data_IF_283678867808
#
_entry.id   IF_283678867808
#
_cell.length_a   1.000
_cell.length_b   1.000
_cell.length_c   1.000
_cell.angle_alpha   90.00
_cell.angle_beta   90.00
_cell.angle_gamma   90.00
#
_symmetry.space_group_name_H-M   'P 1'
#
loop_
_entity.id
_entity.type
_entity.pdbx_description
1 polymer ?
#
# COMPACT_ATOMS: atom_id res chain seq x y z
N UNK A 1 8.32 19.12 0.50
CA UNK A 1 7.79 17.41 0.39
C UNK A 1 9.51 17.23 0.63
N UNK A 2 9.92 16.49 1.34
CA UNK A 2 11.36 15.61 1.38
C UNK A 2 11.71 14.36 0.32
N UNK A 3 12.26 15.01 -1.29
CA UNK A 3 12.55 14.21 -1.88
C UNK A 3 13.30 13.06 -1.69
N UNK A 4 14.65 13.69 -0.88
CA UNK A 4 15.61 12.71 -0.63
C UNK A 4 15.72 11.88 0.98
N UNK A 5 14.40 11.75 1.66
CA UNK A 5 14.41 11.37 2.80
C UNK A 5 12.78 10.66 2.92
N UNK A 6 12.70 9.50 2.27
CA UNK A 6 11.81 8.45 2.50
C UNK A 6 11.47 8.83 4.24
N UNK A 7 12.29 8.34 5.17
CA UNK A 7 12.28 7.62 6.25
C UNK A 7 11.49 9.10 7.32
N UNK A 8 11.96 10.13 6.67
CA UNK A 8 11.42 11.30 7.05
C UNK A 8 10.04 11.98 6.74
N UNK A 9 9.65 11.21 5.68
CA UNK A 9 8.24 11.23 5.40
C UNK A 9 7.40 10.19 6.11
N UNK A 10 7.72 9.07 6.37
CA UNK A 10 7.32 8.04 6.79
C UNK A 10 7.22 8.47 8.54
N UNK A 11 8.25 8.84 8.71
CA UNK A 11 7.53 9.63 9.99
C UNK A 11 6.73 10.46 10.07
N UNK A 12 6.20 11.34 9.31
CA UNK A 12 5.35 12.35 9.58
C UNK A 12 4.38 11.83 8.98
N UNK A 13 4.30 11.01 8.09
CA UNK A 13 2.63 9.99 8.25
C UNK A 13 2.08 9.31 9.42
N UNK A 14 3.36 8.65 10.26
CA UNK A 14 2.99 8.01 11.27
C UNK A 14 2.29 8.89 12.44
N UNK A 15 2.50 9.95 12.02
CA UNK A 15 2.12 11.37 13.41
C UNK A 15 1.08 11.74 12.94
N UNK A 16 0.33 11.39 12.11
CA UNK A 16 -0.73 12.04 11.25
C UNK A 16 -1.81 11.26 10.64
N UNK A 17 -1.42 9.89 10.91
CA UNK A 17 -2.50 8.85 10.42
C UNK A 17 -3.41 8.81 11.27
N UNK A 18 -4.64 9.02 10.91
CA UNK A 18 -5.89 8.25 11.66
C UNK A 18 -5.96 6.94 11.71
N UNK A 19 -6.86 6.09 12.76
CA UNK A 19 -7.45 4.62 13.07
C UNK A 19 -7.54 4.28 11.79
N UNK A 20 -8.52 4.98 11.04
CA UNK A 20 -8.88 4.26 9.61
C UNK A 20 -8.09 4.34 8.38
N UNK A 21 -6.51 4.38 8.04
CA UNK A 21 -5.69 4.85 7.51
C UNK A 21 -4.63 3.57 8.13
N UNK A 22 -3.68 3.46 7.24
CA UNK A 22 -2.07 2.73 6.71
C UNK A 22 -1.49 3.25 5.66
N UNK A 23 -0.39 3.02 5.81
CA UNK A 23 0.62 3.35 5.06
C UNK A 23 1.07 2.04 4.11
N UNK A 24 1.08 2.12 2.73
CA UNK A 24 1.51 1.32 1.71
C UNK A 24 2.73 1.27 1.29
N UNK A 25 3.01 2.04 0.90
CA UNK A 25 4.63 2.50 0.29
C UNK A 25 4.77 3.64 0.13
N UNK A 26 6.57 4.12 0.82
CA UNK A 26 6.49 5.69 0.29
C UNK A 26 7.88 5.08 0.08
N UNK A 27 8.16 5.38 -1.48
CA UNK A 27 9.26 5.71 -2.06
C UNK A 27 9.68 6.57 -2.58
N UNK A 28 11.33 6.90 -3.01
CA UNK A 28 11.45 7.95 -3.97
C UNK A 28 12.31 7.36 -4.70
N UNK A 29 12.84 8.33 -5.91
CA UNK A 29 13.88 8.26 -7.07
C UNK A 29 13.66 8.82 -7.96
N UNK A 30 14.48 8.88 -9.37
CA UNK A 30 14.56 10.02 -10.36
C UNK A 30 13.59 8.76 -11.54
N UNK A 31 12.75 9.63 -12.06
CA UNK A 31 12.35 9.71 -13.34
C UNK A 31 13.22 9.56 -14.90
N UNK A 32 12.67 8.62 -15.33
CA UNK A 32 13.77 8.32 -16.76
C UNK A 32 14.12 9.69 -17.58
N UNK A 33 13.49 11.13 -17.73
CA UNK A 33 14.54 12.59 -17.58
C UNK A 33 15.86 12.58 -16.36
N UNK A 34 15.54 12.38 -15.25
CA UNK A 34 16.28 12.56 -14.49
C UNK A 34 15.82 12.96 -13.15
N UNK A 35 14.93 13.80 -13.67
CA UNK A 35 13.97 14.48 -12.39
C UNK A 35 13.46 13.55 -11.40
N UNK A 36 13.90 14.23 -10.35
CA UNK A 36 13.42 13.53 -8.69
C UNK A 36 11.86 13.13 -8.49
N UNK A 37 11.42 12.32 -8.08
CA UNK A 37 10.50 11.85 -7.18
C UNK A 37 10.08 11.42 -5.99
N UNK A 38 9.11 11.72 -5.48
CA UNK A 38 8.64 10.96 -4.14
C UNK A 38 7.36 10.74 -3.92
N UNK A 39 6.70 9.55 -3.85
CA UNK A 39 5.49 9.43 -3.92
C UNK A 39 4.98 8.45 -2.08
N UNK A 40 3.89 8.07 -2.02
CA UNK A 40 3.31 7.33 -1.01
C UNK A 40 1.79 7.18 -1.87
N UNK A 41 1.64 5.54 -1.05
CA UNK A 41 0.42 5.28 -1.12
C UNK A 41 -0.36 4.62 0.08
N UNK A 42 -1.34 5.57 0.29
CA UNK A 42 -2.38 5.33 1.55
C UNK A 42 -3.04 4.31 1.54
N UNK A 43 -3.58 3.42 2.59
CA UNK A 43 -4.98 3.05 2.64
C UNK A 43 -5.65 3.39 3.15
N UNK A 44 -7.01 3.24 3.38
CA UNK A 44 -8.17 3.86 3.65
C UNK A 44 -9.56 3.33 3.71
N UNK A 45 -10.00 2.95 5.10
CA UNK A 45 -11.22 2.21 5.09
C UNK A 45 -12.40 3.08 5.34
N UNK A 46 -13.41 3.01 4.64
CA UNK A 46 -14.75 3.90 4.58
C UNK A 46 -15.51 3.34 4.74
N UNK A 47 -16.99 4.39 5.40
CA UNK A 47 -18.23 3.61 5.61
C UNK A 47 -18.43 3.27 7.38
N UNK A 48 -19.61 3.68 7.54
CA UNK A 48 -20.03 3.50 8.93
C UNK A 48 -20.55 2.24 9.49
N UNK A 49 -20.61 1.31 8.46
CA UNK A 49 -21.03 -0.14 8.48
C UNK A 49 -20.15 -0.85 9.50
N UNK A 50 -20.46 -2.15 9.56
CA UNK A 50 -19.60 -3.06 10.78
C UNK A 50 -18.49 -3.43 9.35
N UNK A 51 -17.36 -3.99 9.89
CA UNK A 51 -15.96 -4.56 9.02
C UNK A 51 -16.10 -4.92 7.47
N UNK A 52 -17.31 -5.99 7.10
CA UNK A 52 -17.74 -6.40 6.00
C UNK A 52 -18.84 -5.37 5.15
N UNK A 53 -18.73 -4.57 6.17
CA UNK A 53 -19.48 -3.95 4.69
C UNK A 53 -18.37 -2.27 4.36
N UNK A 54 -17.39 -2.28 4.88
CA UNK A 54 -16.59 -1.02 4.74
C UNK A 54 -15.63 -1.05 3.43
N UNK A 55 -15.81 -0.13 2.68
CA UNK A 55 -14.89 -0.19 1.47
C UNK A 55 -13.43 0.13 2.00
N UNK A 56 -12.82 -1.05 1.41
CA UNK A 56 -11.26 -0.21 1.38
C UNK A 56 -11.20 0.68 -0.01
N UNK A 57 -10.21 1.80 0.29
CA UNK A 57 -9.54 2.22 -1.36
C UNK A 57 -8.01 2.74 -1.00
N UNK A 58 -7.24 2.99 -1.86
CA UNK A 58 -6.10 3.12 -1.77
C UNK A 58 -5.75 5.24 -2.38
N UNK A 59 -4.90 5.60 -1.89
CA UNK A 59 -5.12 7.19 -2.19
C UNK A 59 -3.54 7.42 -2.61
N UNK A 60 -3.02 8.03 -3.93
CA UNK A 60 -1.98 7.91 -4.28
C UNK A 60 -1.49 9.71 -3.95
N UNK A 61 0.04 9.89 -3.68
CA UNK A 61 -0.01 11.66 -3.73
C UNK A 61 1.54 11.21 -4.27
N UNK A 62 1.82 11.69 -5.22
CA UNK A 62 2.99 11.95 -5.85
C UNK A 62 3.62 13.27 -6.54
N UNK A 63 5.12 13.26 -5.97
CA UNK A 63 5.59 14.96 -6.31
C UNK A 63 6.61 14.57 -7.30
N UNK A 64 6.78 14.80 -8.43
CA UNK A 64 8.13 14.61 -8.92
C UNK A 64 8.22 16.31 -9.97
N UNK A 65 9.74 15.79 -10.46
CA UNK A 65 9.88 17.13 -11.04
C UNK A 65 10.41 17.63 -12.52
N UNK A 66 9.93 18.37 -12.94
CA UNK A 66 10.30 18.47 -14.72
C UNK A 66 10.62 19.93 -14.70
N UNK A 67 11.74 19.94 -15.35
CA UNK A 67 12.80 21.19 -15.19
C UNK A 67 13.17 21.96 -13.69
N UNK A 68 12.57 22.90 -14.07
CA UNK A 68 12.75 23.69 -12.75
C UNK A 68 11.21 23.98 -11.64
N UNK A 69 10.41 22.81 -12.24
CA UNK A 69 9.00 22.93 -11.97
C UNK A 69 8.86 21.70 -11.03
N UNK A 70 7.89 21.79 -9.90
CA UNK A 70 7.48 20.35 -9.38
C UNK A 70 6.01 20.28 -9.40
N UNK A 71 5.74 19.05 -9.73
CA UNK A 71 4.16 18.89 -10.25
C UNK A 71 3.89 17.65 -9.16
N UNK A 72 2.33 17.89 -8.93
CA UNK A 72 1.97 16.89 -8.08
C UNK A 72 0.26 16.60 -8.62
N UNK A 73 0.11 15.14 -8.02
CA UNK A 73 -0.65 14.06 -8.56
C UNK A 73 -1.31 13.55 -7.70
N UNK A 74 -2.43 14.03 -7.25
CA UNK A 74 -3.31 13.26 -6.23
C UNK A 74 -4.20 11.88 -6.74
N UNK A 75 -4.68 10.99 -6.28
CA UNK A 75 -5.82 10.19 -6.94
C UNK A 75 -6.11 9.29 -6.04
N UNK A 76 -7.47 8.92 -5.66
CA UNK A 76 -8.24 7.87 -5.03
C UNK A 76 -8.62 6.75 -6.08
N UNK A 77 -7.96 5.18 -5.75
CA UNK A 77 -8.64 4.20 -5.90
C UNK A 77 -10.00 3.09 -5.00
N UNK A 78 -10.81 3.01 -5.61
CA UNK A 78 -11.82 2.45 -4.62
C UNK A 78 -11.82 1.18 -5.37
N UNK A 79 -12.01 0.03 -3.99
CA UNK A 79 -12.64 -1.25 -4.32
C UNK A 79 -14.04 -1.36 -4.70
N UNK A 80 -14.38 -2.03 -6.33
CA UNK A 80 -15.88 -1.80 -6.55
C UNK A 80 -15.80 -3.39 -6.89
N UNK A 81 -17.69 -3.54 -7.05
CA UNK A 81 -17.97 -4.90 -7.32
C UNK A 81 -17.49 -6.19 -6.67
N UNK A 82 -16.62 -7.16 -7.05
CA UNK A 82 -16.57 -7.90 -6.31
C UNK A 82 -15.05 -8.02 -5.32
N UNK A 83 -15.08 -7.56 -4.38
CA UNK A 83 -13.97 -7.65 -3.01
C UNK A 83 -13.29 -8.66 -2.26
N UNK A 84 -12.17 -8.43 -1.90
CA UNK A 84 -11.79 -9.60 -1.30
C UNK A 84 -11.19 -10.56 -1.76
N UNK A 85 -11.14 -10.77 -2.79
CA UNK A 85 -10.51 -11.58 -3.68
C UNK A 85 -8.89 -12.31 -3.59
N UNK A 86 -7.86 -10.45 -3.77
CA UNK A 86 -7.06 -10.64 -3.41
C UNK A 86 -6.45 -11.03 -1.98
N UNK A 87 -7.12 -10.58 -0.77
CA UNK A 87 -6.94 -11.14 0.13
C UNK A 87 -6.98 -12.71 0.62
N UNK A 88 -8.26 -13.45 0.21
CA UNK A 88 -8.21 -14.83 -0.01
C UNK A 88 -7.28 -15.41 -0.50
N UNK A 89 -6.63 -14.58 -1.26
CA UNK A 89 -5.11 -15.81 -1.99
C UNK A 89 -4.04 -15.08 -1.56
N UNK A 90 -4.31 -14.47 -0.94
CA UNK A 90 -3.08 -13.54 -0.13
C UNK A 90 -2.70 -14.65 1.66
N UNK A 91 -3.99 -14.62 2.22
CA UNK A 91 -3.91 -15.49 3.20
C UNK A 91 -3.71 -17.13 2.64
N UNK A 92 -4.06 -17.91 1.84
CA UNK A 92 -4.00 -19.25 1.17
C UNK A 92 -2.71 -19.12 0.87
N UNK A 93 -1.63 -17.98 0.43
CA UNK A 93 -0.29 -18.18 0.22
C UNK A 93 0.41 -18.32 1.01
N UNK A 94 -0.03 -17.21 2.45
CA UNK A 94 0.92 -17.51 4.11
C UNK A 94 0.61 -18.54 4.35
N UNK A 95 -0.74 -19.22 4.60
CA UNK A 95 -0.74 -20.18 5.05
C UNK A 95 -0.03 -21.83 4.28
N UNK A 96 0.34 -21.93 2.71
CA UNK A 96 1.25 -22.74 2.46
C UNK A 96 2.72 -22.12 2.52
N UNK A 97 2.76 -21.21 2.86
CA UNK A 97 4.23 -20.91 3.24
C UNK A 97 4.77 -21.45 3.94
N UNK A 98 3.80 -20.85 5.48
CA UNK A 98 3.88 -21.65 6.82
C UNK A 98 3.93 -23.25 7.33
N UNK A 99 3.40 -23.74 6.15
CA UNK A 99 3.27 -24.90 6.15
C UNK A 99 4.30 -25.78 5.45
N UNK A 100 4.81 -25.19 4.45
CA UNK A 100 6.36 -25.48 3.65
C UNK A 100 7.49 -25.26 5.30
N UNK A 101 7.17 -24.29 5.39
CA UNK A 101 8.49 -24.41 6.56
C UNK A 101 8.25 -25.07 7.94
N UNK A 102 7.47 -25.87 7.62
CA UNK A 102 7.36 -26.94 8.65
C UNK A 102 6.62 -26.62 9.84
N UNK A 103 5.87 -25.15 10.03
CA UNK A 103 4.94 -24.40 11.06
C UNK A 103 3.29 -24.91 11.08
N UNK A 104 3.27 -24.67 12.27
CA UNK A 104 1.42 -24.74 12.55
C UNK A 104 1.05 -24.03 11.77
N UNK A 105 -0.35 -24.42 10.81
CA UNK A 105 -1.15 -23.45 10.15
C UNK A 105 -2.43 -23.31 11.36
N UNK A 106 -2.43 -21.74 12.36
CA UNK A 106 -3.46 -21.89 12.42
C UNK A 106 -3.90 -20.65 11.53
N UNK A 107 -5.35 -20.42 11.41
CA UNK A 107 -5.60 -19.58 10.87
C UNK A 107 -6.09 -18.27 11.47
N UNK A 108 -6.74 -18.42 12.67
CA UNK A 108 -7.11 -17.39 13.63
C UNK A 108 -5.34 -16.67 13.89
N UNK A 109 -4.27 -17.39 14.18
CA UNK A 109 -2.98 -17.00 14.61
C UNK A 109 -2.48 -16.05 13.20
N UNK A 110 -2.70 -16.62 12.25
CA UNK A 110 -2.77 -16.16 10.94
C UNK A 110 -2.84 -14.65 11.03
N UNK A 111 -4.56 -14.43 11.37
CA UNK A 111 -4.75 -13.76 11.15
C UNK A 111 -4.83 -11.87 12.64
N UNK A 112 -4.60 -12.63 13.29
CA UNK A 112 -4.10 -12.05 14.65
C UNK A 112 -2.54 -11.84 14.73
N UNK A 113 -2.06 -12.17 13.86
CA UNK A 113 -0.74 -11.85 14.33
C UNK A 113 0.68 -11.57 13.16
N UNK A 114 -0.26 -12.44 11.68
CA UNK A 114 0.98 -12.72 10.64
C UNK A 114 0.30 -11.55 9.57
N UNK A 115 -1.16 -11.24 9.61
CA UNK A 115 -1.92 -10.85 8.56
C UNK A 115 -1.41 -9.10 8.16
N UNK A 116 -1.61 -8.49 9.74
CA UNK A 116 -1.76 -7.12 9.09
C UNK A 116 -0.42 -6.68 10.29
N UNK A 117 0.71 -5.42 9.23
CA UNK A 117 1.80 -5.08 9.36
C UNK A 117 1.96 -3.79 9.16
N UNK A 118 3.09 -3.03 9.55
CA UNK A 118 3.42 -1.23 8.98
C UNK A 118 4.78 -1.78 8.22
N UNK A 119 4.67 -1.55 6.68
CA UNK A 119 5.91 -2.11 5.96
C UNK A 119 7.14 -1.50 6.22
N UNK A 120 7.36 -0.27 7.19
CA UNK A 120 8.29 0.19 7.90
C UNK A 120 8.55 0.04 8.78
N UNK A 121 7.60 0.13 10.20
CA UNK A 121 8.17 -0.63 11.55
C UNK A 121 7.37 -1.53 11.79
N UNK A 122 7.90 -2.25 12.40
CA UNK A 122 7.37 -4.02 13.12
C UNK A 122 6.52 -3.22 14.21
N UNK A 123 6.72 -3.16 15.27
CA UNK A 123 6.58 -2.40 16.05
C UNK A 123 5.45 -0.92 16.15
N UNK A 124 5.37 -0.74 15.02
CA UNK A 124 4.66 0.27 14.90
C UNK A 124 2.75 -0.29 14.56
N UNK A 125 1.43 -0.51 15.22
CA UNK A 125 0.45 -1.31 15.81
C UNK A 125 -0.91 -0.34 15.54
N UNK A 126 -0.86 0.74 15.22
CA UNK A 126 -1.92 1.51 14.90
C UNK A 126 -2.52 2.25 13.72
N UNK A 127 -3.69 2.29 13.23
CA UNK A 127 -4.76 2.47 12.10
C UNK A 127 -4.46 1.19 11.42
N UNK A 128 -5.20 1.39 10.30
CA UNK A 128 -5.24 0.36 9.59
C UNK A 128 -4.14 -0.49 8.28
N UNK A 129 -3.48 -1.19 9.32
CA UNK A 129 -2.29 -1.42 8.70
C UNK A 129 -1.94 -2.27 6.86
N UNK A 130 -1.30 -2.18 6.82
CA UNK A 130 -0.86 -2.93 5.24
C UNK A 130 -1.31 -4.30 5.70
N UNK A 131 -2.08 -5.39 5.00
CA UNK A 131 -2.02 -6.58 4.69
C UNK A 131 -1.37 -7.26 3.90
N UNK A 132 -1.00 -8.64 4.16
CA UNK A 132 0.25 -9.79 3.23
C UNK A 132 -0.35 -9.60 1.81
N UNK A 133 -1.79 -9.43 1.84
CA UNK A 133 -2.12 -9.43 0.34
C UNK A 133 -1.72 -8.31 -0.65
N UNK A 134 -1.71 -7.13 -0.01
CA UNK A 134 -0.99 -5.83 -0.78
C UNK A 134 0.35 -5.70 -0.90
N UNK A 135 1.14 -6.61 -1.31
CA UNK A 135 2.48 -6.54 -1.56
C UNK A 135 2.54 -6.41 -3.16
N UNK A 136 3.61 -6.23 -3.57
CA UNK A 136 3.43 -5.39 -4.83
C UNK A 136 3.94 -6.78 -5.72
N UNK A 137 4.47 -8.10 -5.35
CA UNK A 137 4.35 -9.44 -6.01
C UNK A 137 3.19 -10.35 -6.46
N UNK A 138 1.84 -9.77 -5.86
CA UNK A 138 0.60 -10.12 -6.57
C UNK A 138 0.09 -9.34 -7.42
N UNK A 139 0.39 -8.27 -7.38
CA UNK A 139 -0.29 -6.90 -8.71
C UNK A 139 -0.78 -7.92 -10.45
N UNK A 140 0.53 -8.89 -10.52
CA UNK A 140 0.52 -9.64 -11.30
C UNK A 140 -0.60 -10.39 -11.52
N UNK A 141 -1.34 -10.82 -10.34
CA UNK A 141 -2.43 -11.60 -10.07
C UNK A 141 -3.42 -11.15 -10.49
N UNK A 142 -3.58 -10.05 -9.61
CA UNK A 142 -4.69 -8.60 -9.88
C UNK A 142 -4.61 -7.22 -10.41
N UNK A 143 -4.40 -7.28 -11.96
CA UNK A 143 -3.63 -6.28 -12.08
C UNK A 143 -5.03 -4.97 -12.74
N UNK A 144 -6.55 -5.70 -12.16
CA UNK A 144 -7.23 -4.19 -12.27
C UNK A 144 -7.57 -4.10 -10.47
N UNK A 145 -6.84 -4.33 -9.97
CA UNK A 145 -7.36 -4.34 -8.39
C UNK A 145 -6.80 -2.98 -8.36
N UNK A 146 -7.83 -2.21 -7.27
CA UNK A 146 -7.00 -0.52 -7.36
C UNK A 146 -5.84 -0.49 -6.61
N UNK A 147 -5.00 -1.37 -6.10
CA UNK A 147 -3.80 -0.83 -5.45
C UNK A 147 -2.95 -1.27 -6.67
N UNK A 148 -3.22 -2.23 -7.44
CA UNK A 148 -2.36 -2.33 -8.65
C UNK A 148 -2.20 -1.39 -9.92
N UNK A 149 -3.48 -0.97 -9.71
CA UNK A 149 -3.99 0.22 -10.91
C UNK A 149 -2.77 1.77 -10.28
N UNK A 150 -2.91 1.46 -8.76
CA UNK A 150 -2.10 2.39 -8.54
C UNK A 150 -0.71 2.51 -9.13
N UNK A 151 0.18 1.87 -8.47
CA UNK A 151 1.30 1.28 -8.26
C UNK A 151 1.51 1.39 -9.79
N UNK A 152 0.53 0.91 -11.50
CA UNK A 152 1.10 1.13 -12.67
C UNK A 152 0.99 2.66 -13.46
N UNK A 153 -0.13 3.44 -12.36
CA UNK A 153 -0.12 5.27 -12.65
C UNK A 153 1.37 5.40 -12.26
N UNK A 154 1.93 5.11 -11.24
CA UNK A 154 3.44 5.12 -10.48
C UNK A 154 4.43 4.85 -11.80
N UNK A 155 4.29 3.89 -12.25
CA UNK A 155 5.70 3.44 -13.11
C UNK A 155 4.87 4.39 -14.10
N UNK A 156 3.83 4.06 -15.12
CA UNK A 156 3.75 5.28 -16.07
C UNK A 156 4.13 6.75 -15.73
N UNK A 157 4.13 7.41 -14.80
CA UNK A 157 4.87 8.60 -14.86
C UNK A 157 6.25 8.73 -14.68
N UNK A 158 6.76 7.71 -13.65
CA UNK A 158 8.12 7.57 -14.05
C UNK A 158 8.97 7.24 -15.01
N UNK A 159 8.73 6.43 -15.72
CA UNK A 159 8.82 5.63 -17.17
C UNK A 159 8.77 7.25 -18.23
N UNK A 160 7.58 7.53 -18.37
CA UNK A 160 7.74 8.59 -19.29
C UNK A 160 7.71 10.11 -19.34
N UNK A 161 8.22 10.45 -17.69
CA UNK A 161 8.95 11.59 -17.95
C UNK A 161 10.49 11.76 -17.21
#
# INVERSE_FOLDING_TARGET
MPFDSPESLVDILHGSMDDNQGIIEVRNGKCRNGGRFVYYIMKYMYGDGPVPTRTCGYQLNFNFEIGDKVFFISGSFDEAGMTGMRDSIGIELLAKAKEQAGEPVDMMEILENDWFRDPYDPDYTKGFLMNRSEIAELDSMFPEHPLSLTRQLVRYVTDNN
#
